data_IF_811858348805
#
_entry.id   IF_811858348805
#
_cell.length_a   1.000
_cell.length_b   1.000
_cell.length_c   1.000
_cell.angle_alpha   90.00
_cell.angle_beta   90.00
_cell.angle_gamma   90.00
#
_symmetry.space_group_name_H-M   'P 1'
#
loop_
_entity.id
_entity.type
_entity.pdbx_description
1 polymer ?
#
# COMPACT_ATOMS: atom_id res chain seq x y z
N UNK A 1 -11.23 21.39 -7.89
CA UNK A 1 -11.56 19.79 -8.67
C UNK A 1 -10.03 19.67 -7.75
N UNK A 2 -8.87 19.89 -7.77
CA UNK A 2 -7.23 19.48 -7.69
C UNK A 2 -7.13 19.21 -5.32
N UNK A 3 -7.98 19.87 -4.97
CA UNK A 3 -7.94 19.59 -3.53
C UNK A 3 -8.34 18.36 -3.17
N UNK A 4 -10.11 17.92 -4.07
CA UNK A 4 -10.63 17.06 -3.39
C UNK A 4 -9.65 15.53 -3.91
N UNK A 5 -9.12 15.53 -5.30
CA UNK A 5 -8.01 14.75 -5.82
C UNK A 5 -6.80 14.17 -5.00
N UNK A 6 -5.98 15.03 -4.50
CA UNK A 6 -5.18 15.29 -3.21
C UNK A 6 -5.75 14.52 -2.27
N UNK A 7 -6.86 15.33 -1.59
CA UNK A 7 -7.50 14.46 -0.62
C UNK A 7 -8.00 12.79 -0.57
N UNK A 8 -7.89 12.47 -1.52
CA UNK A 8 -8.27 11.20 -2.62
C UNK A 8 -7.21 10.19 -2.32
N UNK A 9 -6.21 10.82 -2.61
CA UNK A 9 -4.70 10.12 -3.04
C UNK A 9 -4.29 10.09 -1.53
N UNK A 10 -4.40 11.01 -0.60
CA UNK A 10 -3.90 10.92 0.67
C UNK A 10 -5.04 9.99 1.76
N UNK A 11 -6.29 10.03 1.21
CA UNK A 11 -7.23 8.96 2.18
C UNK A 11 -6.53 7.62 1.31
N UNK A 12 -6.53 7.23 0.32
CA UNK A 12 -6.36 5.79 -0.34
C UNK A 12 -4.74 5.64 0.14
N UNK A 13 -3.52 6.48 0.62
CA UNK A 13 -2.61 5.86 0.95
C UNK A 13 -2.80 5.55 2.22
N UNK A 14 -3.45 6.31 3.38
CA UNK A 14 -3.61 5.94 4.58
C UNK A 14 -4.24 4.53 5.06
N UNK A 15 -5.62 4.95 4.36
CA UNK A 15 -6.34 3.60 4.51
C UNK A 15 -5.76 2.03 4.11
N UNK A 16 -5.53 2.07 2.50
CA UNK A 16 -4.67 1.00 2.63
C UNK A 16 -3.11 0.70 3.32
N UNK A 17 -2.76 1.25 3.69
CA UNK A 17 -1.36 1.45 4.80
C UNK A 17 -1.59 0.72 5.99
N UNK A 18 -3.36 1.25 6.36
CA UNK A 18 -3.91 0.65 8.02
C UNK A 18 -4.64 -0.58 7.48
N UNK A 19 -4.79 -1.22 6.26
CA UNK A 19 -5.63 -2.23 5.81
C UNK A 19 -4.19 -3.32 5.53
N UNK A 20 -3.09 -3.08 5.07
CA UNK A 20 -1.85 -3.57 5.13
C UNK A 20 -1.18 -3.81 6.21
N UNK A 21 -1.46 -3.23 7.38
CA UNK A 21 -1.02 -3.74 8.64
C UNK A 21 -1.76 -4.88 9.51
N UNK A 22 -3.37 -4.60 8.52
CA UNK A 22 -4.07 -5.88 9.45
C UNK A 22 -3.51 -7.27 8.87
N UNK A 23 -3.42 -6.66 7.30
CA UNK A 23 -2.55 -8.13 6.44
C UNK A 23 -1.63 -8.72 6.69
N UNK A 24 -0.34 -7.76 7.04
CA UNK A 24 0.87 -8.31 7.90
C UNK A 24 0.03 -8.47 9.24
N UNK A 25 -0.12 -8.52 9.97
CA UNK A 25 -0.73 -9.19 11.08
C UNK A 25 -1.75 -10.38 10.82
N UNK A 26 -2.16 -10.70 9.85
CA UNK A 26 -3.14 -11.58 9.56
C UNK A 26 -2.21 -13.13 9.13
N UNK A 27 -1.31 -12.25 8.04
CA UNK A 27 -0.41 -13.59 7.85
C UNK A 27 0.79 -13.57 9.15
N UNK A 28 1.03 -12.96 9.31
CA UNK A 28 2.04 -13.84 10.80
C UNK A 28 1.28 -14.17 11.82
N UNK A 29 0.13 -14.27 12.06
CA UNK A 29 -0.89 -14.79 12.83
C UNK A 29 -0.89 -16.05 12.00
N UNK A 30 -1.32 -16.57 10.97
CA UNK A 30 -1.12 -17.98 9.93
C UNK A 30 -0.21 -18.83 9.76
N UNK A 31 1.21 -18.23 9.94
CA UNK A 31 2.51 -18.59 9.86
C UNK A 31 3.21 -18.69 10.66
N UNK A 32 2.13 -18.22 11.85
CA UNK A 32 2.95 -18.71 13.66
C UNK A 32 4.53 -18.02 13.83
N UNK A 33 4.66 -17.17 13.38
CA UNK A 33 5.82 -16.30 13.43
C UNK A 33 5.85 -15.58 14.59
N UNK A 34 6.82 -16.42 15.57
CA UNK A 34 7.01 -15.93 16.93
C UNK A 34 7.84 -14.79 17.28
N UNK A 35 8.40 -14.34 16.37
CA UNK A 35 9.31 -13.39 16.28
C UNK A 35 8.16 -11.59 16.30
N UNK A 36 7.25 -11.96 15.82
CA UNK A 36 5.84 -10.49 15.51
C UNK A 36 5.40 -10.84 16.76
N UNK A 37 5.74 -11.50 17.92
CA UNK A 37 4.61 -11.35 19.20
C UNK A 37 4.52 -10.19 19.81
N UNK A 38 5.36 -9.45 20.15
CA UNK A 38 5.45 -8.06 20.69
C UNK A 38 4.50 -7.03 19.84
N UNK A 39 4.81 -7.24 18.62
CA UNK A 39 4.32 -6.16 17.54
C UNK A 39 3.11 -6.32 17.31
N UNK A 40 2.03 -7.64 17.76
CA UNK A 40 0.86 -7.57 17.51
C UNK A 40 0.22 -6.60 18.33
N UNK A 41 0.57 -6.15 19.81
CA UNK A 41 -0.35 -4.84 20.49
C UNK A 41 -0.42 -3.34 19.42
N UNK A 42 1.29 -3.06 19.27
CA UNK A 42 1.84 -2.34 18.12
C UNK A 42 0.36 -2.20 16.91
N UNK A 43 0.47 -2.85 15.82
CA UNK A 43 -0.73 -3.39 15.01
C UNK A 43 -2.22 -2.89 15.28
N UNK A 44 -2.41 -3.85 16.11
CA UNK A 44 -3.74 -3.28 17.17
C UNK A 44 -3.64 -1.82 17.33
N UNK A 45 -2.88 -0.59 18.03
CA UNK A 45 -2.96 0.38 18.08
C UNK A 45 -2.78 1.78 16.93
N UNK A 46 -2.07 0.52 15.78
CA UNK A 46 -1.82 1.50 14.91
C UNK A 46 -3.27 1.48 13.58
N UNK A 47 -3.67 0.53 13.84
CA UNK A 47 -5.23 0.28 13.21
C UNK A 47 -6.56 0.65 13.96
N UNK A 48 -6.23 1.05 15.10
CA UNK A 48 -7.25 2.14 15.70
C UNK A 48 -8.69 2.72 14.66
N UNK A 49 -7.78 4.28 14.83
CA UNK A 49 -8.17 5.11 13.43
C UNK A 49 -9.05 4.14 12.03
N UNK A 50 -8.75 2.94 11.83
CA UNK A 50 -8.92 2.52 10.30
C UNK A 50 -10.49 2.94 10.09
N UNK A 51 -11.36 2.66 11.03
CA UNK A 51 -12.85 2.60 10.59
C UNK A 51 -13.21 4.57 10.45
N UNK A 52 -12.54 5.42 10.70
CA UNK A 52 -12.62 6.89 10.62
C UNK A 52 -12.54 7.16 9.32
N UNK A 53 -11.21 6.58 8.92
CA UNK A 53 -10.31 6.47 7.86
C UNK A 53 -11.43 6.10 6.75
N UNK A 54 -11.72 5.22 6.94
CA UNK A 54 -12.31 4.80 5.69
C UNK A 54 -14.15 5.51 5.91
N UNK A 55 -14.43 5.75 6.58
CA UNK A 55 -15.69 6.76 6.66
C UNK A 55 -15.39 7.91 5.99
N UNK A 56 -14.55 8.40 5.94
CA UNK A 56 -13.81 9.71 5.16
C UNK A 56 -13.82 9.51 3.87
N UNK A 57 -13.31 8.52 3.60
CA UNK A 57 -12.58 7.75 2.61
C UNK A 57 -14.23 7.57 1.52
N UNK A 58 -15.23 6.64 2.26
CA UNK A 58 -16.09 6.61 1.87
C UNK A 58 -16.77 7.74 1.28
N UNK A 59 -16.82 8.74 1.52
CA UNK A 59 -17.71 10.10 1.49
C UNK A 59 -16.96 10.47 0.31
N UNK A 60 -15.41 10.80 0.10
CA UNK A 60 -14.72 11.19 -0.80
C UNK A 60 -15.03 10.00 -2.18
N UNK A 61 -15.15 8.99 -2.10
CA UNK A 61 -15.39 7.94 -2.98
C UNK A 61 -16.87 8.15 -3.55
N UNK A 62 -17.72 8.46 -2.85
CA UNK A 62 -19.34 8.53 -3.24
C UNK A 62 -19.47 10.38 -4.19
N UNK A 63 -18.26 10.97 -3.59
CA UNK A 63 -18.45 12.33 -4.61
C UNK A 63 -17.57 11.83 -5.28
N UNK A 64 -16.25 11.35 -6.03
CA UNK A 64 -15.83 10.83 -7.21
C UNK A 64 -17.28 9.68 -7.90
N UNK A 65 -17.23 8.77 -7.51
CA UNK A 65 -18.09 7.53 -7.70
C UNK A 65 -19.36 7.50 -7.51
N UNK A 66 -20.28 7.99 -8.52
CA UNK A 66 -21.68 7.95 -8.15
C UNK A 66 -22.28 6.66 -8.53
N UNK A 67 -21.50 5.36 -9.13
CA UNK A 67 -22.15 4.42 -9.18
C UNK A 67 -22.79 3.44 -8.56
N UNK A 68 -23.91 2.73 -8.14
CA UNK A 68 -24.54 2.27 -7.02
C UNK A 68 -23.87 0.93 -6.91
N UNK A 69 -23.46 0.09 -7.85
CA UNK A 69 -22.90 -1.12 -7.87
C UNK A 69 -21.17 -0.57 -6.97
N UNK A 70 -20.61 0.02 -7.23
CA UNK A 70 -19.30 0.35 -7.26
C UNK A 70 -19.36 1.14 -5.59
N UNK A 71 -20.15 1.66 -5.01
CA UNK A 71 -20.67 1.99 -3.54
C UNK A 71 -20.83 0.74 -2.81
N UNK A 72 -21.50 -0.81 -3.39
CA UNK A 72 -21.81 -1.44 -2.84
C UNK A 72 -21.06 -2.23 -2.44
N UNK A 73 -20.07 -2.64 -3.51
CA UNK A 73 -18.77 -3.48 -3.12
C UNK A 73 -18.08 -2.76 -2.01
N UNK A 74 -17.60 -1.90 -2.12
CA UNK A 74 -16.66 -0.45 -1.81
C UNK A 74 -16.91 -0.70 -0.31
N UNK A 75 -18.23 -0.76 0.47
CA UNK A 75 -19.04 -0.62 1.56
C UNK A 75 -18.67 -2.29 1.71
N UNK A 76 -18.86 -3.21 1.08
CA UNK A 76 -18.75 -4.40 1.33
C UNK A 76 -17.03 -4.84 1.78
N UNK A 77 -15.97 -4.17 0.97
CA UNK A 77 -14.82 -4.50 1.27
C UNK A 77 -14.19 -3.84 2.73
N UNK A 78 -14.65 -2.83 2.96
CA UNK A 78 -14.76 -1.93 4.45
C UNK A 78 -15.14 -2.16 5.28
N UNK A 79 -16.62 -2.89 5.27
CA UNK A 79 -17.58 -3.88 6.21
C UNK A 79 -16.44 -4.97 6.92
N UNK A 80 -16.14 -5.79 5.71
CA UNK A 80 -15.41 -7.24 6.41
C UNK A 80 -13.58 -6.33 7.12
N UNK A 81 -12.95 -5.19 6.67
CA UNK A 81 -11.51 -5.01 6.78
C UNK A 81 -12.23 -4.52 8.16
N UNK A 82 -13.10 -3.56 8.55
CA UNK A 82 -13.57 -3.17 10.01
C UNK A 82 -13.85 -3.79 11.10
N UNK A 83 -14.75 -4.87 10.60
CA UNK A 83 -15.98 -6.13 11.32
C UNK A 83 -14.37 -6.77 11.95
N UNK A 84 -12.93 -7.28 10.84
CA UNK A 84 -12.31 -8.17 11.16
C UNK A 84 -11.18 -7.24 12.14
N UNK A 85 -11.36 -5.89 11.90
CA UNK A 85 -10.41 -5.25 12.82
C UNK A 85 -10.50 -5.31 14.47
N UNK A 86 -12.37 -4.67 14.07
CA UNK A 86 -13.13 -5.22 15.90
C UNK A 86 -13.01 -6.79 16.54
N UNK A 87 -12.91 -7.45 15.58
CA UNK A 87 -13.18 -8.70 16.70
C UNK A 87 -11.56 -9.85 16.42
N UNK A 88 -10.80 -8.87 16.26
CA UNK A 88 -9.24 -9.04 16.99
C UNK A 88 -9.13 -9.54 18.18
N UNK A 89 -9.72 -8.90 18.81
CA UNK A 89 -9.51 -9.51 20.46
C UNK A 89 -9.69 -10.45 20.73
N UNK A 90 -11.47 -10.99 19.81
CA UNK A 90 -11.87 -12.13 20.37
C UNK A 90 -11.80 -13.75 19.72
N UNK A 91 -11.20 -13.71 18.77
CA UNK A 91 -10.42 -14.61 18.01
C UNK A 91 -9.33 -15.24 18.54
N UNK A 92 -9.88 -17.01 18.66
CA UNK A 92 -8.24 -17.76 19.42
C UNK A 92 -8.12 -18.98 18.95
N UNK A 93 -8.87 -18.41 17.83
CA UNK A 93 -8.58 -20.29 16.26
C UNK A 93 -7.96 -19.36 15.40
N UNK A 94 -7.29 -19.56 14.46
CA UNK A 94 -6.63 -19.74 12.69
C UNK A 94 -7.51 -19.09 12.04
N UNK A 95 -8.60 -19.47 12.19
CA UNK A 95 -9.60 -19.53 10.68
C UNK A 95 -10.13 -18.38 9.87
N UNK A 96 -10.59 -17.42 11.89
CA UNK A 96 -10.83 -16.08 11.07
C UNK A 96 -9.70 -15.44 10.11
N UNK A 97 -8.47 -15.87 10.76
CA UNK A 97 -7.41 -14.80 9.82
C UNK A 97 -7.07 -15.92 8.45
N UNK A 98 -7.22 -16.78 8.35
CA UNK A 98 -7.14 -16.98 7.17
C UNK A 98 -8.53 -16.87 6.32
N UNK A 99 -9.83 -16.87 6.64
CA UNK A 99 -10.88 -16.29 6.13
C UNK A 99 -10.23 -14.97 5.53
N UNK A 100 -10.31 -13.91 6.54
CA UNK A 100 -9.74 -12.67 6.10
C UNK A 100 -8.50 -12.42 4.96
N UNK A 101 -7.56 -13.55 5.27
CA UNK A 101 -6.94 -13.00 3.63
C UNK A 101 -7.18 -13.96 2.49
N UNK A 102 -8.29 -15.11 2.41
CA UNK A 102 -8.78 -15.11 1.62
C UNK A 102 -9.38 -14.02 0.93
N UNK A 103 -11.00 -13.81 1.86
CA UNK A 103 -11.01 -12.59 1.45
C UNK A 103 -10.77 -11.19 0.54
N UNK A 104 -9.71 -10.73 1.62
CA UNK A 104 -8.20 -9.82 0.92
C UNK A 104 -7.68 -9.94 -0.43
N UNK A 105 -7.48 -11.14 -0.58
CA UNK A 105 -6.93 -11.34 -2.01
C UNK A 105 -7.85 -11.27 -3.26
N UNK A 106 -8.72 -12.36 -2.64
CA UNK A 106 -9.98 -12.24 -3.74
C UNK A 106 -10.62 -10.61 -4.18
N UNK A 107 -10.93 -10.10 -3.32
CA UNK A 107 -11.01 -8.67 -3.39
C UNK A 107 -10.03 -7.67 -3.78
N UNK A 108 -8.91 -7.67 -3.66
CA UNK A 108 -8.02 -6.95 -3.48
C UNK A 108 -7.88 -5.97 -5.54
N UNK A 109 -7.65 -7.67 -6.07
CA UNK A 109 -7.44 -7.20 -7.69
C UNK A 109 -8.89 -6.02 -8.05
N UNK A 110 -10.31 -6.30 -7.70
CA UNK A 110 -11.69 -5.68 -8.05
C UNK A 110 -11.52 -4.15 -7.42
N UNK A 111 -11.17 -3.96 -5.92
CA UNK A 111 -10.61 -2.89 -5.44
C UNK A 111 -9.72 -2.39 -5.83
N UNK A 112 -8.46 -2.78 -6.46
CA UNK A 112 -7.46 -1.43 -7.18
C UNK A 112 -7.98 -1.09 -8.46
N UNK A 113 -8.92 -2.00 -9.22
CA UNK A 113 -9.28 -1.68 -10.19
C UNK A 113 -11.17 -0.41 -9.86
N UNK A 114 -11.53 -0.80 -9.16
CA UNK A 114 -12.55 0.58 -8.96
C UNK A 114 -12.05 1.60 -8.59
N UNK A 115 -10.85 1.62 -7.22
CA UNK A 115 -10.24 2.79 -6.76
C UNK A 115 -9.46 3.50 -7.76
N UNK A 116 -8.97 2.93 -8.45
CA UNK A 116 -7.36 3.37 -9.19
C UNK A 116 -7.85 3.52 -10.68
N UNK A 117 -7.94 2.22 -11.44
CA UNK A 117 -8.50 2.43 -13.02
C UNK A 117 -9.76 2.64 -13.52
N UNK A 118 -10.62 3.02 -12.26
CA UNK A 118 -12.30 3.81 -12.72
C UNK A 118 -11.36 4.90 -13.10
N UNK A 119 -9.86 6.16 -12.83
CA UNK A 119 -9.66 6.94 -13.22
C UNK A 119 -9.48 7.04 -14.62
N UNK A 120 -8.90 5.99 -15.23
CA UNK A 120 -8.49 5.37 -16.55
C UNK A 120 -9.12 4.59 -17.02
N UNK A 121 -10.34 4.67 -17.62
CA UNK A 121 -11.09 3.16 -17.58
C UNK A 121 -10.67 2.66 -19.30
N UNK A 122 -9.55 3.71 -19.53
CA UNK A 122 -9.49 2.82 -21.02
C UNK A 122 -7.78 2.22 -20.78
N UNK A 123 -7.27 2.19 -20.06
CA UNK A 123 -6.17 1.55 -19.27
C UNK A 123 -6.29 0.36 -18.28
N UNK A 124 -5.44 -0.91 -18.95
CA UNK A 124 -5.64 -1.73 -18.46
C UNK A 124 -4.14 -2.36 -18.13
N UNK A 125 -3.90 -3.03 -16.95
CA UNK A 125 -2.82 -3.63 -16.32
C UNK A 125 -3.15 -4.71 -15.30
N UNK A 126 -2.84 -6.34 -16.16
CA UNK A 126 -2.72 -7.18 -14.68
C UNK A 126 -1.85 -6.93 -13.54
N UNK A 127 -0.31 -6.57 -13.75
CA UNK A 127 0.44 -6.17 -12.54
C UNK A 127 -0.05 -5.42 -12.07
N UNK A 128 -0.93 -4.17 -12.09
CA UNK A 128 -1.27 -2.94 -10.97
C UNK A 128 -2.18 -3.24 -9.56
N UNK A 129 -2.92 -4.30 -9.78
CA UNK A 129 -2.95 -4.67 -8.22
C UNK A 129 -2.24 -4.99 -7.41
N UNK A 130 -0.84 -6.25 -8.21
CA UNK A 130 0.58 -6.59 -7.41
C UNK A 130 1.25 -5.51 -6.74
N UNK A 131 1.25 -4.45 -7.79
CA UNK A 131 2.23 -3.44 -7.64
C UNK A 131 1.58 -2.68 -6.67
N UNK A 132 0.05 -2.23 -6.74
CA UNK A 132 -0.82 -1.36 -5.54
C UNK A 132 -0.38 -2.54 -4.21
N UNK A 133 -0.46 -4.02 -4.16
CA UNK A 133 -0.51 -4.77 -2.63
C UNK A 133 0.49 -4.42 -2.32
N UNK A 134 1.94 -4.67 -3.42
CA UNK A 134 3.34 -4.29 -2.55
C UNK A 134 3.48 -2.82 -2.00
N UNK A 135 3.17 -1.99 -3.19
CA UNK A 135 3.27 -0.95 -2.10
C UNK A 135 2.55 -0.79 -0.89
N UNK A 136 1.09 -0.56 -0.69
CA UNK A 136 0.86 -0.50 0.97
C UNK A 136 0.96 -1.51 2.01
N UNK A 137 1.87 -2.68 1.23
CA UNK A 137 2.69 -3.81 2.48
C UNK A 137 3.97 -2.65 2.93
N UNK A 138 4.45 -2.58 1.93
CA UNK A 138 6.12 -1.87 2.05
C UNK A 138 5.36 -0.84 2.72
N UNK A 139 4.72 0.26 2.64
CA UNK A 139 3.84 1.40 3.26
C UNK A 139 3.51 0.76 4.89
N UNK A 140 2.63 -0.28 4.98
CA UNK A 140 2.65 -1.25 6.30
C UNK A 140 3.62 -1.45 7.28
N UNK A 141 4.84 -2.01 6.75
CA UNK A 141 6.27 -2.57 7.60
C UNK A 141 6.87 -1.23 7.65
N UNK A 142 7.02 0.07 6.83
CA UNK A 142 7.58 1.18 7.19
C UNK A 142 6.73 1.68 8.67
N UNK A 143 5.44 1.72 8.39
CA UNK A 143 5.03 2.24 9.40
C UNK A 143 5.00 1.60 10.44
N UNK A 144 4.95 0.51 11.02
CA UNK A 144 5.24 -0.53 12.17
C UNK A 144 6.29 -0.65 12.48
N UNK A 145 7.38 0.04 11.58
CA UNK A 145 8.84 0.14 11.73
C UNK A 145 8.87 1.40 12.85
N UNK A 146 8.64 2.67 12.73
CA UNK A 146 8.35 3.89 13.23
C UNK A 146 7.75 3.73 15.27
N UNK A 147 6.79 2.81 15.47
CA UNK A 147 6.45 1.96 16.90
C UNK A 147 7.36 1.00 16.97
N UNK A 148 8.49 0.57 16.46
CA UNK A 148 8.48 -0.87 16.71
C UNK A 148 9.66 -0.76 18.00
N UNK A 149 9.94 -1.71 18.93
CA UNK A 149 11.07 -1.43 19.96
C UNK A 149 12.75 -2.07 19.35
N UNK A 150 13.94 -1.80 19.90
CA UNK A 150 15.21 -2.40 19.02
C UNK A 150 15.08 -4.09 18.87
N UNK A 151 14.42 -4.26 19.39
CA UNK A 151 14.31 -5.92 19.43
C UNK A 151 13.96 -6.47 17.92
N UNK A 152 12.90 -5.92 17.53
CA UNK A 152 12.51 -5.90 16.35
C UNK A 152 13.10 -5.23 15.05
N UNK A 153 14.18 -4.38 15.27
CA UNK A 153 14.86 -3.59 14.21
C UNK A 153 15.46 -4.39 13.01
N UNK A 154 16.27 -5.66 13.62
CA UNK A 154 16.80 -6.10 12.20
C UNK A 154 15.90 -6.48 11.52
N UNK A 155 14.62 -7.49 11.93
CA UNK A 155 14.19 -8.32 11.26
C UNK A 155 13.21 -7.43 10.80
N UNK A 156 13.10 -6.13 11.03
CA UNK A 156 11.49 -5.43 10.01
C UNK A 156 12.85 -4.36 9.36
N UNK A 157 13.62 -4.39 9.51
CA UNK A 157 15.01 -3.86 8.53
C UNK A 157 15.21 -4.97 7.43
N UNK A 158 15.32 -6.08 7.42
CA UNK A 158 15.23 -7.32 6.48
C UNK A 158 13.96 -7.19 5.55
N UNK A 159 12.47 -7.16 6.28
CA UNK A 159 11.61 -6.59 5.83
C UNK A 159 11.27 -5.43 4.47
N UNK A 160 11.82 -4.73 5.67
CA UNK A 160 11.55 -3.12 4.43
C UNK A 160 12.74 -3.30 3.40
N UNK A 161 13.99 -3.84 3.37
CA UNK A 161 14.48 -4.12 2.35
C UNK A 161 14.31 -5.14 1.51
N UNK A 162 13.80 -6.26 1.56
CA UNK A 162 13.00 -7.17 0.59
C UNK A 162 11.48 -6.67 0.41
N UNK A 163 11.26 -5.72 0.74
CA UNK A 163 9.79 -5.23 0.36
C UNK A 163 9.73 -4.09 -0.77
N UNK A 164 10.89 -3.19 -0.34
CA UNK A 164 11.46 -2.80 -1.24
C UNK A 164 12.20 -2.55 -2.44
N UNK A 165 13.11 -4.04 -2.74
CA UNK A 165 13.10 -4.83 -4.01
C UNK A 165 11.85 -5.16 -4.52
N UNK A 166 11.30 -5.90 -4.06
CA UNK A 166 10.04 -6.82 -4.58
C UNK A 166 9.05 -5.43 -5.19
N UNK A 167 9.00 -4.54 -4.11
CA UNK A 167 8.27 -2.97 -5.08
C UNK A 167 8.73 -2.66 -6.41
N UNK A 168 9.86 -2.44 -5.74
CA UNK A 168 10.68 -1.88 -7.28
C UNK A 168 10.48 -3.30 -8.80
N UNK A 169 10.71 -4.53 -8.47
CA UNK A 169 10.47 -5.38 -9.35
C UNK A 169 9.37 -5.20 -10.17
N UNK A 170 7.92 -5.19 -9.66
CA UNK A 170 6.85 -5.09 -9.70
C UNK A 170 6.19 -3.81 -10.85
N UNK A 171 6.83 -2.79 -9.88
CA UNK A 171 6.95 -1.23 -10.74
C UNK A 171 7.57 -1.53 -12.09
N UNK A 172 8.90 -2.21 -12.01
CA UNK A 172 9.93 -2.33 -13.43
C UNK A 172 9.48 -2.83 -14.31
N UNK A 173 9.08 -4.26 -13.68
CA UNK A 173 8.36 -5.18 -14.93
C UNK A 173 7.11 -4.60 -15.67
N UNK A 174 6.18 -4.32 -14.83
CA UNK A 174 5.06 -3.46 -15.61
C UNK A 174 5.50 -2.21 -16.42
N UNK A 175 6.31 -1.29 -16.09
CA UNK A 175 6.90 -0.26 -17.08
C UNK A 175 7.51 -1.54 -18.40
N UNK A 176 8.44 -1.91 -18.38
CA UNK A 176 9.07 -3.41 -19.19
C UNK A 176 8.43 -3.95 -20.08
N UNK A 177 7.36 -4.18 -19.87
CA UNK A 177 6.25 -5.29 -20.51
C UNK A 177 5.50 -4.17 -21.27
N UNK A 178 4.87 -3.00 -20.64
CA UNK A 178 4.20 -2.19 -21.70
C UNK A 178 4.81 -1.16 -22.43
N UNK A 179 6.68 -0.84 -22.56
CA UNK A 179 7.40 -0.36 -23.06
C UNK A 179 7.40 -1.34 -23.90
N UNK A 180 8.12 -2.61 -23.87
CA UNK A 180 8.23 -3.60 -25.00
C UNK A 180 7.69 -3.94 -25.68
N UNK A 181 5.84 -4.05 -25.38
CA UNK A 181 4.80 -4.10 -26.11
C UNK A 181 4.55 -3.01 -27.18
N UNK A 182 4.75 -1.85 -26.57
CA UNK A 182 4.45 -0.90 -26.89
C UNK A 182 3.33 -0.75 -27.80
N UNK A 183 2.18 -1.35 -27.42
CA UNK A 183 1.01 -1.76 -27.66
C UNK A 183 0.33 0.04 -27.11
N UNK A 184 -0.43 0.91 -28.13
CA UNK A 184 -0.95 2.46 -27.97
C UNK A 184 -1.47 2.63 -26.71
N UNK A 185 -3.00 1.49 -26.73
CA UNK A 185 -3.77 2.01 -25.55
C UNK A 185 -3.01 1.43 -24.20
N UNK A 186 -2.11 0.45 -23.68
CA UNK A 186 -1.06 0.23 -22.55
C UNK A 186 -0.13 1.48 -22.72
N UNK A 187 0.49 2.10 -23.46
CA UNK A 187 1.52 3.01 -23.54
C UNK A 187 0.92 4.60 -22.65
N UNK A 188 0.13 4.98 -23.42
CA UNK A 188 -1.08 6.15 -22.76
C UNK A 188 -0.77 6.32 -21.41
N UNK A 189 -0.74 5.75 -20.56
CA UNK A 189 -0.40 5.85 -18.49
C UNK A 189 0.74 6.47 -18.88
N UNK A 190 1.84 5.73 -18.90
CA UNK A 190 2.98 6.39 -19.30
C UNK A 190 3.41 7.60 -19.43
N UNK A 191 2.95 7.89 -20.60
CA UNK A 191 2.77 9.04 -21.90
C UNK A 191 2.58 10.16 -21.32
N UNK A 192 1.10 10.10 -20.57
CA UNK A 192 0.19 11.01 -19.88
C UNK A 192 1.59 11.60 -18.80
N UNK A 193 1.76 10.49 -18.03
CA UNK A 193 2.80 10.96 -16.73
C UNK A 193 3.65 11.33 -17.53
N UNK A 194 4.69 11.56 -18.31
CA UNK A 194 5.65 12.03 -18.73
C UNK A 194 5.22 13.78 -19.58
N UNK A 195 4.30 13.67 -20.27
CA UNK A 195 3.74 14.61 -20.96
C UNK A 195 3.48 15.82 -19.79
N UNK A 196 2.31 15.37 -18.59
CA UNK A 196 2.45 16.20 -17.91
C UNK A 196 3.31 16.51 -16.46
N UNK A 197 4.82 16.44 -17.02
CA UNK A 197 5.75 17.14 -16.17
C UNK A 197 5.96 15.94 -15.00
N UNK A 198 5.39 14.91 -15.17
CA UNK A 198 5.75 14.08 -13.57
C UNK A 198 7.18 13.08 -13.57
N UNK A 199 7.59 13.39 -14.26
CA UNK A 199 8.83 12.80 -15.30
C UNK A 199 9.96 12.61 -13.62
N UNK A 200 9.94 13.44 -12.90
CA UNK A 200 10.76 14.01 -11.93
C UNK A 200 10.62 13.51 -10.36
N UNK A 201 9.30 13.43 -10.07
CA UNK A 201 8.44 12.84 -9.52
C UNK A 201 8.53 11.11 -9.39
N UNK A 202 8.44 10.97 -10.86
CA UNK A 202 8.70 9.14 -11.05
C UNK A 202 10.06 8.76 -10.53
N UNK A 203 11.17 9.49 -10.97
CA UNK A 203 12.77 9.83 -10.70
C UNK A 203 12.81 9.30 -8.95
N UNK A 204 12.00 11.10 -8.00
CA UNK A 204 12.15 10.82 -6.69
C UNK A 204 11.26 9.67 -6.30
N UNK A 205 10.88 8.83 -6.46
CA UNK A 205 9.46 7.99 -5.85
C UNK A 205 10.72 6.58 -6.03
N UNK A 206 11.01 6.74 -7.17
CA UNK A 206 12.21 5.46 -7.03
C UNK A 206 13.47 5.45 -6.25
N UNK A 207 14.34 6.54 -6.05
CA UNK A 207 15.03 7.20 -4.93
C UNK A 207 14.45 6.76 -3.74
N UNK A 208 13.52 7.16 -3.20
CA UNK A 208 13.15 7.09 -2.08
C UNK A 208 12.66 5.60 -1.81
N UNK A 209 11.99 5.23 -2.33
CA UNK A 209 11.20 3.76 -2.51
C UNK A 209 12.23 2.32 -2.48
N UNK A 210 13.01 2.76 -2.92
CA UNK A 210 13.79 1.48 -3.48
C UNK A 210 15.75 1.83 -3.83
N UNK A 211 16.17 2.87 -3.99
CA UNK A 211 17.24 3.08 -3.96
C UNK A 211 18.32 3.71 -2.67
N UNK A 212 17.35 4.37 -1.80
CA UNK A 212 18.01 5.06 -0.79
C UNK A 212 17.73 3.48 0.47
N UNK A 213 16.68 3.12 0.39
CA UNK A 213 16.55 1.87 1.46
C UNK A 213 17.26 0.92 0.80
N UNK A 214 17.47 0.10 -0.30
CA UNK A 214 18.38 -0.77 -0.72
C UNK A 214 20.03 -0.21 -0.39
N UNK A 215 20.75 1.02 -0.39
CA UNK A 215 21.67 1.35 0.22
C UNK A 215 21.89 1.24 1.26
N UNK A 216 21.23 2.04 1.83
CA UNK A 216 20.86 2.23 3.55
C UNK A 216 21.10 0.61 4.10
N UNK A 217 20.15 -0.49 4.07
CA UNK A 217 19.88 -1.57 4.46
C UNK A 217 19.86 -2.92 3.73
N UNK A 218 21.15 -2.20 3.19
CA UNK A 218 22.37 -3.48 2.54
C UNK A 218 23.22 -4.04 3.72
N UNK A 219 23.43 -2.84 4.26
CA UNK A 219 24.37 -3.58 5.97
C UNK A 219 23.54 -3.74 7.05
N UNK A 220 24.11 -4.79 7.77
CA UNK A 220 23.47 -5.51 8.79
C UNK A 220 23.20 -4.84 9.87
N UNK A 221 24.63 -4.04 10.36
CA UNK A 221 24.83 -2.86 10.83
C UNK A 221 24.00 -1.74 11.09
N UNK A 222 23.29 -1.51 9.64
CA UNK A 222 22.75 -0.20 9.54
C UNK A 222 21.16 -0.54 9.81
N UNK A 223 20.79 -2.02 9.83
CA UNK A 223 19.96 -2.41 10.11
C UNK A 223 19.01 -2.59 11.75
N UNK A 224 20.05 -2.24 12.94
CA UNK A 224 19.94 -2.36 13.94
C UNK A 224 19.98 -0.92 14.53
N UNK A 225 20.64 -0.08 13.93
CA UNK A 225 20.43 1.84 13.79
C UNK A 225 19.15 2.42 14.05
N UNK A 226 18.94 2.27 14.98
CA UNK A 226 17.41 3.24 15.00
C UNK A 226 17.25 4.35 14.61
N UNK A 227 18.43 5.66 14.01
CA UNK A 227 18.31 6.67 13.41
C UNK A 227 18.24 6.21 11.63
N UNK A 228 19.16 5.18 11.00
CA UNK A 228 18.78 5.08 9.76
C UNK A 228 17.77 3.87 9.61
N UNK A 229 17.39 3.26 10.02
CA UNK A 229 16.23 2.10 9.86
C UNK A 229 14.61 3.27 10.31
N UNK A 230 14.68 3.93 11.17
CA UNK A 230 13.69 5.07 10.91
C UNK A 230 13.66 6.58 10.08
N UNK A 231 14.78 6.94 9.51
CA UNK A 231 15.26 7.40 8.53
C UNK A 231 14.73 6.96 7.34
N UNK A 232 14.95 5.58 7.16
CA UNK A 232 14.43 4.78 5.98
C UNK A 232 13.04 4.24 5.99
N UNK A 233 12.68 4.14 7.09
CA UNK A 233 10.96 3.69 6.98
C UNK A 233 10.23 5.13 6.56
N UNK A 234 10.69 6.60 6.89
CA UNK A 234 10.31 7.87 6.34
C UNK A 234 10.27 7.62 5.11
N UNK A 235 11.45 7.57 4.80
CA UNK A 235 11.57 7.76 2.77
C UNK A 235 11.27 6.64 2.54
N UNK A 236 10.87 6.08 2.93
CA UNK A 236 9.62 4.73 2.34
C UNK A 236 8.01 5.53 2.16
N UNK A 237 7.69 6.00 3.13
CA UNK A 237 6.58 6.09 3.35
C UNK A 237 6.20 7.28 2.65
N UNK A 238 7.20 8.12 2.61
CA UNK A 238 7.09 9.40 1.39
C UNK A 238 7.25 8.62 -0.17
N UNK A 239 8.03 8.09 -0.87
CA UNK A 239 8.31 7.60 -1.53
C UNK A 239 7.01 7.46 -1.99
N UNK A 240 6.11 5.82 -1.04
CA UNK A 240 5.11 5.45 -1.38
C UNK A 240 3.81 6.15 -1.69
N UNK A 241 3.84 7.38 -0.41
CA UNK A 241 2.86 8.56 -1.05
C UNK A 241 2.96 9.14 -2.17
N UNK A 242 4.15 9.72 -2.93
CA UNK A 242 4.63 9.39 -4.06
C UNK A 242 3.89 8.64 -5.30
N UNK A 243 4.20 7.69 -4.78
CA UNK A 243 3.67 6.50 -5.72
C UNK A 243 1.90 6.53 -6.02
N UNK A 244 1.40 6.85 -4.66
CA UNK A 244 -0.18 7.07 -4.50
C UNK A 244 -0.48 8.50 -5.18
N UNK A 245 0.05 9.22 -5.41
CA UNK A 245 -0.27 9.95 -5.88
C UNK A 245 -0.14 10.33 -7.21
N UNK A 246 0.77 9.62 -7.72
CA UNK A 246 1.03 9.69 -9.20
C UNK A 246 0.11 9.06 -9.81
N UNK A 247 -0.24 7.54 -8.87
CA UNK A 247 -1.53 6.44 -9.52
C UNK A 247 -2.63 7.45 -9.89
N UNK A 248 -3.08 9.06 -9.00
CA UNK A 248 -4.51 9.53 -8.92
C UNK A 248 -4.25 10.79 -10.09
N UNK A 249 -3.06 11.85 -9.45
CA UNK A 249 -3.38 13.16 -9.64
C UNK A 249 -2.99 13.32 -11.57
N UNK A 250 -2.20 12.46 -11.55
CA UNK A 250 -2.09 12.75 -13.64
C UNK A 250 -3.47 12.34 -14.11
N UNK A 251 -4.30 11.75 -13.97
CA UNK A 251 -5.75 11.52 -14.42
C UNK A 251 -6.61 11.82 -13.99
N UNK A 252 -6.60 12.88 -13.06
CA UNK A 252 -7.61 14.06 -13.10
C UNK A 252 -7.94 14.71 -14.18
N UNK A 253 -9.24 14.77 -14.37
CA UNK A 253 -9.64 16.24 -15.52
C UNK A 253 -10.00 16.91 -15.30
#
# INVERSE_FOLDING_TARGET
>A
MSILFLTYSILLFVALTLVGVLVFYAINKVTHAEWVTDLYPIMKRITTPLWLVLLVLLGVLYIVHHEPYFMLCTVGYMAVWVGYRHTLKKFKTLTPHVLFLVFFFLTETPMAWDWFLSLTPEWHSTLFAWQLLSSFLLSSIALITLFSKPEHYHDLGKYLFGFSIFWAYLWFSQYMLIWYANIPEETVYYQTLLSKGYGEAIVAMLILSFALPLLILLSSRAKQKKLLLFGTAILILLGQYLNFYLMVMPFVK
#
